data_IF_968060251388
#
_entry.id   IF_968060251388
#
_cell.length_a   1.000
_cell.length_b   1.000
_cell.length_c   1.000
_cell.angle_alpha   90.00
_cell.angle_beta   90.00
_cell.angle_gamma   90.00
#
_symmetry.space_group_name_H-M   'P 1'
#
loop_
_entity.id
_entity.type
_entity.pdbx_description
1 polymer ?
#
# COMPACT_ATOMS: atom_id res chain seq x y z
N UNK A 1 21.64 -11.39 8.93
CA UNK A 1 20.79 -10.54 8.64
C UNK A 1 19.83 -11.56 8.15
N UNK A 2 18.92 -12.30 8.32
CA UNK A 2 18.04 -13.01 8.34
C UNK A 2 16.97 -13.07 6.93
N UNK A 3 16.56 -13.57 6.09
CA UNK A 3 15.77 -13.32 4.77
C UNK A 3 14.69 -12.41 5.33
N UNK A 4 13.93 -12.73 6.71
CA UNK A 4 13.00 -12.36 7.26
C UNK A 4 13.42 -10.39 8.25
N UNK A 5 14.71 -10.28 8.36
CA UNK A 5 15.24 -9.22 8.63
C UNK A 5 14.94 -8.13 7.16
N UNK A 6 15.58 -8.11 6.20
CA UNK A 6 15.72 -7.85 5.15
C UNK A 6 14.28 -7.44 4.59
N UNK A 7 13.27 -8.91 4.52
CA UNK A 7 11.72 -8.12 4.67
C UNK A 7 11.35 -6.84 5.22
N UNK A 8 11.46 -6.79 6.47
CA UNK A 8 10.96 -5.74 7.42
C UNK A 8 11.83 -4.36 7.09
N UNK A 9 13.04 -4.46 6.25
CA UNK A 9 13.19 -3.09 6.28
C UNK A 9 13.10 -2.63 4.42
N UNK A 10 13.04 -3.81 4.33
CA UNK A 10 12.43 -3.16 2.77
C UNK A 10 11.29 -2.90 2.47
N UNK A 11 9.93 -3.35 3.17
CA UNK A 11 8.60 -2.98 3.60
C UNK A 11 8.67 -1.60 3.82
N UNK A 12 9.90 -1.77 5.38
CA UNK A 12 9.27 -0.15 6.03
C UNK A 12 10.42 0.93 4.67
N UNK A 13 11.22 0.79 4.15
CA UNK A 13 11.57 1.96 3.25
C UNK A 13 10.65 2.23 1.99
N UNK A 14 10.10 1.13 1.37
CA UNK A 14 9.02 1.08 0.75
C UNK A 14 7.94 1.78 0.77
N UNK A 15 7.52 1.84 2.12
CA UNK A 15 6.28 2.33 2.91
C UNK A 15 6.72 3.71 3.35
N UNK A 16 7.71 4.05 3.49
CA UNK A 16 8.37 5.17 3.79
C UNK A 16 8.30 6.50 2.83
N UNK A 17 8.57 6.11 1.62
CA UNK A 17 8.57 5.94 0.23
C UNK A 17 7.18 6.62 -0.26
N UNK A 18 6.63 5.31 -0.23
CA UNK A 18 4.64 5.58 -0.32
C UNK A 18 4.28 6.69 -0.06
N UNK A 19 4.36 6.42 1.30
CA UNK A 19 3.67 7.94 2.60
C UNK A 19 4.83 9.05 1.84
N UNK A 20 5.62 8.94 0.94
CA UNK A 20 5.90 10.82 0.59
C UNK A 20 5.44 10.85 -0.43
N UNK A 21 5.65 10.12 -1.64
CA UNK A 21 4.72 10.11 -3.02
C UNK A 21 3.47 10.92 -2.67
N UNK A 22 2.98 10.19 -1.02
CA UNK A 22 1.18 10.30 -0.90
C UNK A 22 1.03 11.99 -0.46
N UNK A 23 2.07 12.73 -0.07
CA UNK A 23 1.84 13.83 0.14
C UNK A 23 1.69 14.55 -1.03
N UNK A 24 1.97 14.08 -2.34
CA UNK A 24 1.87 15.21 -3.47
C UNK A 24 0.51 15.49 -3.35
N UNK A 25 0.92 17.12 -3.87
CA UNK A 25 -0.63 17.73 -3.87
C UNK A 25 -1.32 17.42 -5.27
N UNK A 26 -0.67 16.55 -6.13
CA UNK A 26 -1.36 16.31 -8.06
C UNK A 26 -2.44 15.14 -7.37
N UNK A 27 -3.93 14.88 -7.47
CA UNK A 27 -4.59 13.84 -7.49
C UNK A 27 -4.04 13.13 -8.49
N UNK A 28 -3.77 11.38 -8.29
CA UNK A 28 -3.58 10.65 -9.03
C UNK A 28 -2.32 10.49 -9.66
N UNK A 29 -1.59 11.14 -9.45
CA UNK A 29 -0.16 11.15 -9.60
C UNK A 29 0.61 10.14 -8.96
N UNK A 30 0.39 10.40 -7.61
CA UNK A 30 0.97 9.27 -6.88
C UNK A 30 0.82 7.76 -7.13
N UNK A 31 -0.20 7.28 -8.18
CA UNK A 31 -0.28 6.10 -8.64
C UNK A 31 0.67 5.44 -9.75
N UNK A 32 1.32 7.06 -10.07
CA UNK A 32 2.28 6.67 -11.35
C UNK A 32 3.70 6.42 -10.49
N UNK A 33 3.64 7.07 -9.63
CA UNK A 33 5.12 7.11 -8.58
C UNK A 33 5.23 6.00 -7.85
N UNK A 34 3.68 5.52 -7.60
CA UNK A 34 3.58 4.13 -6.36
C UNK A 34 3.74 2.76 -7.05
N UNK A 35 3.72 2.93 -8.43
CA UNK A 35 3.79 1.70 -8.95
C UNK A 35 5.15 1.05 -9.07
N UNK A 36 6.31 1.89 -9.56
CA UNK A 36 7.75 1.20 -9.28
C UNK A 36 8.00 1.19 -8.44
N UNK A 37 7.58 1.90 -6.97
CA UNK A 37 7.41 1.76 -5.44
C UNK A 37 7.36 0.18 -5.06
N UNK A 38 5.79 -0.55 -5.38
CA UNK A 38 6.02 -1.76 -5.11
C UNK A 38 6.39 -2.76 -5.90
N UNK A 39 6.68 -2.36 -7.25
CA UNK A 39 7.47 -3.51 -8.25
C UNK A 39 8.94 -3.74 -7.59
N UNK A 40 9.16 -2.54 -7.34
CA UNK A 40 10.63 -2.67 -6.59
C UNK A 40 10.86 -3.16 -5.23
N UNK A 41 9.70 -3.16 -4.37
CA UNK A 41 9.46 -4.08 -2.68
C UNK A 41 9.17 -5.69 -2.99
N UNK A 42 8.41 -5.51 -4.37
CA UNK A 42 8.24 -7.30 -4.12
C UNK A 42 9.09 -8.12 -4.82
N UNK A 43 9.93 -7.07 -5.70
CA UNK A 43 11.02 -8.03 -6.41
C UNK A 43 12.73 -8.05 -5.49
N UNK A 44 12.14 -7.34 -4.74
CA UNK A 44 13.46 -7.10 -3.54
C UNK A 44 13.33 -8.02 -2.19
N UNK A 45 11.86 -7.99 -2.52
CA UNK A 45 11.64 -9.56 -1.35
C UNK A 45 11.73 -10.70 -2.01
N UNK A 46 10.75 -11.05 -2.71
CA UNK A 46 11.51 -12.43 -3.77
C UNK A 46 13.37 -12.68 -4.01
N UNK A 47 13.68 -11.69 -4.16
CA UNK A 47 15.31 -11.75 -3.71
C UNK A 47 15.79 -12.14 -2.68
N UNK A 48 15.52 -11.69 -1.47
CA UNK A 48 15.27 -11.89 -0.45
C UNK A 48 15.70 -13.04 0.29
N UNK A 49 14.61 -13.79 -0.24
CA UNK A 49 14.18 -15.56 0.15
C UNK A 49 14.76 -16.41 -0.85
N UNK A 50 15.10 -15.75 -1.79
CA UNK A 50 15.71 -16.59 -2.88
C UNK A 50 14.61 -17.59 -3.83
N UNK A 51 13.38 -16.45 -3.81
CA UNK A 51 12.45 -17.02 -4.50
C UNK A 51 12.27 -16.35 -5.79
N UNK A 52 11.69 -16.83 -7.20
CA UNK A 52 11.39 -16.30 -8.82
C UNK A 52 10.08 -15.23 -8.20
N UNK A 53 10.38 -13.92 -8.59
CA UNK A 53 9.21 -13.41 -8.34
C UNK A 53 8.18 -13.63 -9.20
N UNK A 54 6.97 -13.67 -8.88
CA UNK A 54 5.85 -14.35 -9.21
C UNK A 54 4.63 -12.77 -9.84
N UNK A 55 4.78 -13.25 -11.20
CA UNK A 55 3.86 -11.76 -12.42
C UNK A 55 2.52 -11.43 -11.48
N UNK A 56 1.60 -12.73 -10.57
CA UNK A 56 0.33 -12.40 -10.03
C UNK A 56 0.70 -11.47 -8.95
N UNK A 57 1.64 -11.20 -8.02
CA UNK A 57 2.59 -10.52 -7.20
C UNK A 57 2.43 -9.03 -7.40
N UNK A 58 3.01 -8.71 -8.68
CA UNK A 58 3.46 -7.53 -9.06
C UNK A 58 1.98 -6.92 -9.50
N UNK A 59 1.92 -7.51 -10.40
CA UNK A 59 -0.10 -7.39 -11.05
C UNK A 59 -1.05 -6.80 -10.10
N UNK A 60 -1.39 -7.65 -8.94
CA UNK A 60 -2.01 -7.17 -8.06
C UNK A 60 -1.77 -6.18 -6.76
N UNK A 61 -0.32 -6.04 -6.63
CA UNK A 61 -0.16 -4.67 -5.96
C UNK A 61 -0.16 -3.44 -7.02
N UNK A 62 0.11 -4.17 -8.20
CA UNK A 62 -0.37 -2.13 -8.93
C UNK A 62 -1.55 -1.94 -9.19
N UNK A 63 -2.67 -3.31 -9.16
CA UNK A 63 -4.13 -2.79 -9.24
C UNK A 63 -4.80 -2.19 -7.85
N UNK A 64 -4.20 -2.99 -6.79
CA UNK A 64 -4.28 -2.24 -5.51
C UNK A 64 -3.63 -0.72 -5.31
N UNK A 65 -2.79 -0.21 -5.68
CA UNK A 65 -2.52 1.25 -5.69
C UNK A 65 -3.37 1.99 -7.10
N UNK A 66 -3.76 1.48 -7.94
CA UNK A 66 -4.47 1.87 -9.03
C UNK A 66 -6.22 2.51 -8.38
N UNK A 67 -6.25 1.30 -7.80
CA UNK A 67 -7.75 1.08 -6.97
C UNK A 67 -7.91 2.21 -5.65
N UNK A 68 -7.18 1.87 -5.09
CA UNK A 68 -6.70 3.04 -4.08
C UNK A 68 -6.69 4.99 -4.47
N UNK A 69 -5.36 5.11 -5.45
CA UNK A 69 -5.39 6.17 -6.27
C UNK A 69 -6.92 6.49 -6.86
N UNK A 70 -7.79 5.92 -7.60
CA UNK A 70 -9.05 6.10 -7.71
C UNK A 70 -9.80 6.21 -6.79
N UNK A 71 -10.13 5.69 -5.51
CA UNK A 71 -11.22 5.45 -4.53
C UNK A 71 -10.77 7.33 -3.88
N UNK A 72 -9.43 7.75 -3.53
CA UNK A 72 -9.23 8.75 -2.83
C UNK A 72 -9.67 10.37 -4.20
N UNK A 73 -9.33 10.05 -5.78
CA UNK A 73 -10.02 10.86 -6.03
C UNK A 73 -11.45 11.32 -5.97
N UNK A 74 -12.35 10.29 -5.84
CA UNK A 74 -13.69 9.81 -5.90
C UNK A 74 -14.05 10.97 -4.20
N UNK A 75 -13.24 10.47 -3.29
CA UNK A 75 -13.53 11.00 -1.88
C UNK A 75 -13.06 12.06 -1.59
N UNK A 76 -11.79 12.64 -2.13
CA UNK A 76 -10.97 13.88 -2.38
C UNK A 76 -12.50 15.18 -2.80
N UNK A 77 -12.61 14.81 -4.22
CA UNK A 77 -13.83 15.62 -5.05
C UNK A 77 -14.78 15.73 -4.40
N UNK A 78 -15.65 14.24 -3.26
CA UNK A 78 -17.01 14.84 -2.64
C UNK A 78 -16.59 15.45 -1.44
N UNK A 79 -15.65 15.63 -0.78
CA UNK A 79 -14.90 15.92 0.38
C UNK A 79 -14.45 17.85 -0.34
N UNK A 80 -14.24 18.27 -1.37
CA UNK A 80 -14.40 19.51 -2.02
C UNK A 80 -15.61 20.27 -1.68
N UNK A 81 -16.90 19.69 -1.44
CA UNK A 81 -18.36 20.13 -0.59
C UNK A 81 -18.43 20.38 0.39
N UNK A 82 -17.14 20.06 1.37
CA UNK A 82 -17.34 20.80 2.90
C UNK A 82 -16.04 21.72 3.07
N UNK A 83 -16.38 22.56 2.99
CA UNK A 83 -15.33 23.95 2.94
C UNK A 83 -14.32 23.86 4.95
N UNK A 84 -13.33 24.08 4.77
CA UNK A 84 -12.56 24.02 5.66
C UNK A 84 -11.78 22.76 6.04
N UNK A 85 -12.04 21.82 5.34
CA UNK A 85 -11.89 20.35 6.29
C UNK A 85 -10.73 20.00 5.33
N UNK A 86 -10.70 20.24 3.62
CA UNK A 86 -9.71 20.01 2.41
C UNK A 86 -8.46 19.53 2.67
N UNK A 87 -7.49 19.94 3.17
CA UNK A 87 -5.78 20.16 2.61
C UNK A 87 -5.32 19.60 3.76
N UNK A 88 -4.92 19.87 5.32
CA UNK A 88 -4.09 19.18 5.93
C UNK A 88 -4.59 17.97 6.17
N UNK A 89 -6.21 17.84 6.86
CA UNK A 89 -6.32 16.31 7.03
C UNK A 89 -6.25 15.13 5.75
N UNK A 90 -6.55 16.12 4.67
CA UNK A 90 -5.98 15.16 3.42
C UNK A 90 -4.83 14.59 3.08
N UNK A 91 -4.00 15.41 3.63
CA UNK A 91 -2.46 14.93 3.04
C UNK A 91 -2.18 13.54 4.24
N UNK A 92 -2.57 13.98 5.68
CA UNK A 92 -1.86 12.83 6.64
C UNK A 92 -2.59 11.63 6.28
N UNK A 93 -3.96 11.34 6.23
CA UNK A 93 -4.90 9.93 5.57
C UNK A 93 -4.40 9.89 4.23
N UNK A 94 -4.11 10.91 3.40
CA UNK A 94 -3.32 10.47 1.58
C UNK A 94 -2.10 9.04 2.28
N UNK A 95 -1.15 10.15 3.06
CA UNK A 95 0.23 9.33 3.60
C UNK A 95 -0.33 7.75 4.54
N UNK A 96 -1.22 8.33 5.08
CA UNK A 96 -1.50 6.57 6.27
C UNK A 96 -1.94 5.52 5.55
N UNK A 97 -2.53 6.15 4.42
CA UNK A 97 -3.39 4.44 3.39
C UNK A 97 -1.99 3.89 2.73
N UNK A 98 -1.29 4.83 2.47
CA UNK A 98 -0.12 4.75 1.02
C UNK A 98 1.13 3.73 1.84
N UNK A 99 1.11 4.38 3.29
CA UNK A 99 2.03 3.61 3.87
C UNK A 99 1.36 2.35 4.68
N UNK A 100 0.30 1.82 4.80
CA UNK A 100 -0.47 1.27 5.51
C UNK A 100 -0.84 0.01 4.17
N UNK A 101 -1.41 0.37 2.88
CA UNK A 101 -1.31 -0.47 1.81
C UNK A 101 0.06 -1.09 1.56
N UNK A 102 1.43 -0.38 1.53
CA UNK A 102 2.70 -0.64 1.26
C UNK A 102 2.74 -1.84 2.51
N UNK A 103 2.74 -1.73 3.70
CA UNK A 103 2.69 -2.75 4.50
C UNK A 103 1.95 -3.67 4.44
N UNK A 104 1.09 -3.61 3.76
CA UNK A 104 0.04 -4.63 3.70
C UNK A 104 0.51 -5.73 2.71
N UNK A 105 0.57 -5.00 1.17
CA UNK A 105 1.04 -5.67 0.62
C UNK A 105 2.43 -7.07 0.77
N UNK A 106 3.34 -6.23 1.33
CA UNK A 106 4.89 -6.51 1.86
C UNK A 106 4.86 -7.78 3.04
N UNK A 107 3.79 -7.37 3.63
CA UNK A 107 3.65 -8.54 4.62
C UNK A 107 2.91 -9.73 4.10
N UNK A 108 1.55 -9.80 3.07
CA UNK A 108 1.37 -10.38 2.54
C UNK A 108 2.12 -11.21 1.57
N UNK A 109 3.12 -10.37 0.91
CA UNK A 109 4.42 -11.47 -0.17
C UNK A 109 4.97 -12.44 0.68
N UNK A 110 5.48 -11.87 2.03
CA UNK A 110 6.07 -12.23 2.62
C UNK A 110 6.11 -13.59 3.75
N UNK A 111 4.50 -13.10 4.18
CA UNK A 111 4.21 -14.41 4.57
C UNK A 111 3.70 -15.79 3.14
N UNK A 112 3.63 -15.29 2.37
CA UNK A 112 3.35 -16.51 1.05
C UNK A 112 4.66 -17.06 0.55
N UNK A 113 5.82 -16.57 0.92
CA UNK A 113 7.66 -16.69 1.23
C UNK A 113 7.77 -17.33 1.65
N UNK A 114 7.42 -16.82 3.17
CA UNK A 114 7.85 -18.20 3.98
C UNK A 114 6.98 -19.47 4.58
N UNK A 115 5.80 -19.50 4.53
CA UNK A 115 4.39 -20.52 4.36
C UNK A 115 4.38 -21.51 3.29
N UNK A 116 4.60 -20.83 2.12
CA UNK A 116 5.07 -22.02 1.00
C UNK A 116 3.14 -21.89 0.30
N UNK A 117 1.90 -21.46 1.06
CA UNK A 117 1.38 -21.25 0.91
C UNK A 117 0.79 -20.07 0.01
N UNK A 118 0.02 -20.78 -1.48
CA UNK A 118 -0.65 -19.47 -2.49
C UNK A 118 -1.52 -18.48 -1.58
N UNK A 119 -1.07 -17.64 -1.34
CA UNK A 119 -1.96 -16.60 -0.90
C UNK A 119 -3.29 -16.40 -1.68
N UNK A 120 -4.83 -16.64 -1.60
CA UNK A 120 -5.89 -16.96 -2.21
C UNK A 120 -6.02 -15.05 -2.61
N UNK A 121 -6.88 -15.11 -3.24
CA UNK A 121 -7.37 -13.23 -3.79
C UNK A 121 -8.51 -12.78 -2.59
N UNK A 122 -9.09 -14.01 -2.03
CA UNK A 122 -10.01 -13.91 -0.61
C UNK A 122 -9.23 -13.10 0.34
N UNK A 123 -7.49 -13.88 0.96
CA UNK A 123 -6.63 -13.63 1.83
C UNK A 123 -6.46 -12.06 1.56
N UNK A 124 -6.04 -11.65 0.34
CA UNK A 124 -5.60 -10.45 0.14
C UNK A 124 -6.89 -9.68 0.10
N UNK A 125 -7.87 -9.62 0.19
CA UNK A 125 -9.50 -8.79 0.69
C UNK A 125 -9.41 -8.93 1.94
N UNK A 126 -9.40 -10.40 2.75
CA UNK A 126 -9.01 -10.03 4.49
C UNK A 126 -7.88 -9.35 4.95
N UNK A 127 -7.05 -8.91 4.29
CA UNK A 127 -5.68 -8.15 4.23
C UNK A 127 -6.11 -6.79 4.03
N UNK A 128 -6.72 -6.28 3.10
CA UNK A 128 -7.18 -5.58 3.00
C UNK A 128 -8.40 -4.60 4.10
N UNK A 129 -9.54 -5.63 3.99
CA UNK A 129 -10.35 -5.79 5.37
C UNK A 129 -10.21 -5.17 6.57
N UNK A 130 -8.94 -5.75 7.05
CA UNK A 130 -8.04 -5.90 8.38
C UNK A 130 -7.42 -4.64 8.15
N UNK A 131 -6.59 -4.35 7.46
CA UNK A 131 -5.29 -2.83 6.99
C UNK A 131 -6.91 -1.82 7.30
N UNK A 132 -8.02 -1.95 6.45
CA UNK A 132 -9.18 -0.99 6.37
C UNK A 132 -9.95 -1.18 8.02
N UNK A 133 -10.52 -1.60 8.93
CA UNK A 133 -10.50 -1.67 10.14
C UNK A 133 -9.54 -1.48 11.08
N UNK A 134 -8.24 -1.73 10.92
CA UNK A 134 -7.16 -1.08 11.54
C UNK A 134 -6.86 0.23 11.60
N UNK A 135 -7.61 1.22 10.34
CA UNK A 135 -7.61 2.22 9.75
C UNK A 135 -9.36 2.75 10.20
N UNK A 136 -9.78 2.44 11.25
CA UNK A 136 -11.06 2.98 12.22
C UNK A 136 -10.51 4.92 11.95
N UNK A 137 -11.35 5.12 10.91
CA UNK A 137 -11.69 6.94 10.95
C UNK A 137 -11.92 7.09 12.05
N UNK A 138 -11.89 8.33 12.35
CA UNK A 138 -11.66 8.74 13.82
C UNK A 138 -13.51 8.91 13.89
N UNK A 139 -14.11 8.11 14.78
CA UNK A 139 -15.93 8.61 15.06
C UNK A 139 -15.32 10.10 15.01
N UNK A 140 -16.01 10.76 14.38
CA UNK A 140 -16.88 12.29 14.53
C UNK A 140 -17.92 12.05 15.89
N UNK A 141 -17.47 12.72 16.83
CA UNK A 141 -18.36 13.05 18.08
C UNK A 141 -19.74 12.97 17.58
#
# INVERSE_FOLDING_TARGET
MTPNEKAKNIIHSASGAAGAVALSPIPFTDATLLVPIQVTMITSLFKAYDQKVMEGAVRGAVWAVAATSFGRGVVGNALKFIPGIGTTTGAAISMATAVGLTEAIGWAIVNELESGEKVTPGDITGIIMKAAKTFKLPKKQ
#
